data_IF_737443745957
#
_entry.id   IF_737443745957
#
_cell.length_a   1.000
_cell.length_b   1.000
_cell.length_c   1.000
_cell.angle_alpha   90.00
_cell.angle_beta   90.00
_cell.angle_gamma   90.00
#
_symmetry.space_group_name_H-M   'P 1'
#
loop_
_entity.id
_entity.type
_entity.pdbx_description
1 polymer ?
#
# COMPACT_ATOMS: atom_id res chain seq x y z
N UNK A 1 -43.22 -31.15 9.39
CA UNK A 1 -43.54 -32.09 7.87
C UNK A 1 -41.83 -31.09 7.28
N UNK A 2 -41.22 -32.36 7.48
CA UNK A 2 -39.75 -32.66 7.25
C UNK A 2 -39.43 -33.24 5.53
N UNK A 3 -38.96 -32.32 4.79
CA UNK A 3 -38.54 -32.68 3.17
C UNK A 3 -37.32 -33.02 3.59
N UNK A 4 -37.12 -34.36 3.36
CA UNK A 4 -35.76 -35.18 2.90
C UNK A 4 -35.74 -35.26 1.38
N UNK A 5 -34.24 -34.59 1.32
CA UNK A 5 -33.65 -34.73 0.14
C UNK A 5 -33.06 -35.82 -0.09
N UNK A 6 -32.93 -37.17 -1.02
CA UNK A 6 -32.07 -38.05 -1.01
C UNK A 6 -30.69 -37.65 -1.72
N UNK A 7 -29.55 -37.74 -1.58
CA UNK A 7 -28.99 -37.65 -2.28
C UNK A 7 -28.58 -39.43 -2.70
N UNK A 8 -28.38 -39.51 -4.03
CA UNK A 8 -27.87 -40.59 -4.82
C UNK A 8 -26.25 -40.12 -4.86
N UNK A 9 -25.54 -41.60 -4.26
CA UNK A 9 -23.87 -41.79 -4.08
C UNK A 9 -23.78 -42.81 -5.28
N UNK A 10 -22.73 -42.15 -6.36
CA UNK A 10 -23.43 -42.70 -7.45
C UNK A 10 -21.64 -43.74 -7.31
N UNK A 11 -21.20 -44.93 -6.90
CA UNK A 11 -20.15 -45.54 -6.44
C UNK A 11 -19.58 -46.19 -8.18
N UNK A 12 -18.83 -45.73 -8.25
CA UNK A 12 -17.72 -46.13 -9.50
C UNK A 12 -17.17 -47.07 -9.27
N UNK A 13 -17.19 -48.51 -9.49
CA UNK A 13 -16.44 -49.92 -9.37
C UNK A 13 -15.12 -49.18 -10.57
N UNK A 14 -13.85 -49.47 -9.77
CA UNK A 14 -12.39 -49.83 -10.34
C UNK A 14 -12.01 -51.01 -10.66
N UNK A 15 -12.42 -51.66 -11.91
CA UNK A 15 -11.66 -52.88 -12.56
C UNK A 15 -10.67 -52.25 -12.49
N UNK A 16 -9.77 -53.81 -11.95
CA UNK A 16 -8.21 -54.17 -11.75
C UNK A 16 -8.02 -54.68 -13.34
N UNK A 17 -7.55 -54.32 -14.41
CA UNK A 17 -7.04 -54.74 -15.13
C UNK A 17 -5.45 -54.55 -15.17
N UNK A 18 -4.34 -55.99 -15.13
CA UNK A 18 -3.48 -56.03 -14.99
C UNK A 18 -2.92 -56.15 -16.57
N UNK A 19 -2.09 -55.66 -17.09
CA UNK A 19 -1.55 -55.10 -18.34
C UNK A 19 -0.17 -54.53 -18.04
N UNK A 20 1.15 -55.35 -18.68
CA UNK A 20 2.56 -55.35 -18.41
C UNK A 20 2.68 -54.26 -19.80
N UNK A 21 3.50 -53.29 -19.89
CA UNK A 21 3.94 -52.87 -20.82
C UNK A 21 5.14 -51.46 -20.64
N UNK A 22 5.98 -51.47 -20.45
CA UNK A 22 6.80 -49.86 -19.63
C UNK A 22 6.77 -49.25 -21.23
N UNK A 23 5.84 -48.16 -21.00
CA UNK A 23 6.90 -47.39 -21.94
C UNK A 23 6.68 -46.20 -20.60
N UNK A 24 7.85 -45.20 -21.12
CA UNK A 24 8.04 -43.66 -20.46
C UNK A 24 7.18 -43.30 -21.02
N UNK A 25 5.98 -42.98 -19.97
CA UNK A 25 5.18 -41.74 -19.89
C UNK A 25 4.96 -40.29 -19.13
N UNK A 26 5.55 -38.84 -19.74
CA UNK A 26 5.66 -38.18 -19.13
C UNK A 26 4.61 -37.94 -17.90
N UNK A 27 5.07 -37.38 -16.68
CA UNK A 27 3.94 -37.16 -15.64
C UNK A 27 3.27 -36.38 -15.96
N UNK A 28 1.74 -36.65 -15.76
CA UNK A 28 0.12 -36.45 -16.19
C UNK A 28 0.52 -35.29 -15.17
N UNK A 29 0.59 -34.42 -15.63
CA UNK A 29 0.39 -32.80 -14.78
C UNK A 29 -0.75 -33.33 -13.34
N UNK A 30 -0.63 -33.10 -12.44
CA UNK A 30 -1.95 -32.81 -11.24
C UNK A 30 -2.48 -32.05 -12.20
N UNK A 31 -3.75 -32.53 -12.64
CA UNK A 31 -4.63 -31.64 -13.31
C UNK A 31 -5.33 -30.48 -11.99
N UNK A 32 -4.96 -29.27 -12.39
CA UNK A 32 -5.32 -28.18 -11.87
C UNK A 32 -6.71 -28.31 -11.13
N UNK A 33 -7.73 -28.84 -10.64
CA UNK A 33 -9.30 -29.44 -10.59
C UNK A 33 -9.55 -30.57 -9.62
N UNK A 34 -8.58 -30.81 -8.07
CA UNK A 34 -9.02 -31.84 -7.95
C UNK A 34 -8.15 -31.09 -6.33
N UNK A 35 -8.46 -29.78 -5.52
CA UNK A 35 -8.83 -29.79 -4.29
C UNK A 35 -10.03 -28.44 -4.65
N UNK A 36 -11.30 -28.93 -4.27
CA UNK A 36 -11.82 -29.40 -2.65
C UNK A 36 -11.23 -28.49 -1.97
N UNK A 37 -10.71 -26.99 -1.70
CA UNK A 37 -10.42 -26.21 -1.12
C UNK A 37 -12.16 -25.36 -1.14
N UNK A 38 -13.15 -25.56 -2.30
CA UNK A 38 -14.27 -25.07 -2.71
C UNK A 38 -15.30 -25.28 -1.05
N UNK A 39 -15.60 -24.00 -0.67
CA UNK A 39 -17.03 -23.47 -0.26
C UNK A 39 -15.84 -23.01 1.00
N UNK A 40 -15.13 -21.87 1.24
CA UNK A 40 -15.30 -21.08 2.48
C UNK A 40 -14.49 -19.49 1.64
N UNK A 41 -15.45 -18.99 1.94
CA UNK A 41 -14.67 -17.01 1.30
C UNK A 41 -13.19 -17.04 1.59
N UNK A 42 -13.02 -16.31 1.09
CA UNK A 42 -11.65 -16.02 0.53
C UNK A 42 -12.01 -14.79 1.45
N UNK A 43 -11.34 -14.19 2.48
CA UNK A 43 -11.19 -12.93 3.29
C UNK A 43 -10.03 -12.61 3.54
N UNK A 44 -9.43 -11.39 3.28
CA UNK A 44 -8.27 -10.57 3.37
C UNK A 44 -8.84 -9.40 4.39
N UNK A 45 -7.76 -9.35 5.41
CA UNK A 45 -8.03 -7.91 6.24
C UNK A 45 -6.52 -7.11 6.37
N UNK A 46 -6.68 -5.80 5.52
CA UNK A 46 -5.58 -4.78 5.78
C UNK A 46 -5.39 -4.26 7.10
N UNK A 47 -5.04 -4.06 7.96
CA UNK A 47 -4.90 -3.43 9.00
C UNK A 47 -3.70 -2.26 8.65
N UNK A 48 -4.04 -1.04 8.75
CA UNK A 48 -3.06 -0.06 8.48
C UNK A 48 -2.64 1.17 9.45
N UNK A 49 -1.59 1.23 10.66
CA UNK A 49 -1.33 2.39 11.49
C UNK A 49 -0.38 3.08 11.30
N UNK A 50 -1.17 4.74 10.71
CA UNK A 50 0.09 5.15 10.44
C UNK A 50 1.04 5.66 10.79
N UNK A 51 2.09 6.04 10.65
CA UNK A 51 3.78 6.90 10.96
C UNK A 51 3.62 5.69 12.08
N UNK A 52 3.72 4.37 12.40
CA UNK A 52 4.05 3.56 13.69
C UNK A 52 5.59 2.94 13.86
N UNK A 53 6.21 2.73 14.49
CA UNK A 53 7.86 2.78 14.31
C UNK A 53 7.67 0.92 15.40
N UNK A 54 7.97 0.28 14.47
CA UNK A 54 8.00 -0.94 15.04
C UNK A 54 9.20 -1.18 16.33
N UNK A 55 10.15 0.06 16.43
CA UNK A 55 10.64 -0.19 17.40
C UNK A 55 10.05 -0.24 18.88
N UNK A 56 8.59 0.96 18.35
CA UNK A 56 8.29 1.40 19.33
C UNK A 56 6.83 0.00 19.80
N UNK A 57 6.29 -0.39 19.08
CA UNK A 57 5.80 -1.31 18.77
C UNK A 57 6.62 -3.11 20.03
N UNK A 58 7.75 -2.73 19.38
CA UNK A 58 8.24 -3.65 20.47
C UNK A 58 8.87 -3.40 21.82
N UNK A 59 8.95 -1.96 21.58
CA UNK A 59 9.03 -1.63 23.30
C UNK A 59 7.65 -1.87 23.96
N UNK A 60 6.84 -1.27 23.80
CA UNK A 60 5.70 -0.91 24.67
C UNK A 60 4.11 -2.20 23.95
N UNK A 61 4.37 -2.14 22.90
CA UNK A 61 3.19 -3.17 22.37
C UNK A 61 3.61 -4.78 22.37
N UNK A 62 4.54 -5.42 22.96
CA UNK A 62 4.69 -6.38 22.33
C UNK A 62 4.68 -7.67 23.89
N UNK A 63 3.60 -7.43 24.07
CA UNK A 63 2.82 -8.32 25.48
C UNK A 63 1.54 -9.00 24.93
N UNK A 64 0.70 -9.90 25.78
CA UNK A 64 -0.38 -10.50 25.38
C UNK A 64 -1.10 -9.78 25.09
N UNK A 65 -1.59 -8.49 25.72
CA UNK A 65 -2.72 -7.51 25.13
C UNK A 65 -3.13 -7.12 24.09
N UNK A 66 -1.77 -7.16 23.50
CA UNK A 66 -1.59 -6.78 22.25
C UNK A 66 -1.74 -7.55 20.79
N UNK A 67 -2.90 -6.86 19.94
CA UNK A 67 -2.60 -7.48 18.24
C UNK A 67 -1.54 -7.20 17.77
N UNK A 68 -0.61 -6.36 17.74
CA UNK A 68 0.68 -6.61 17.09
C UNK A 68 1.47 -8.01 17.90
N UNK A 69 1.44 -8.12 18.70
CA UNK A 69 2.55 -9.50 19.21
C UNK A 69 1.23 -10.65 19.04
N UNK A 70 0.28 -10.54 18.91
CA UNK A 70 -0.63 -11.56 18.35
C UNK A 70 -0.75 -12.07 17.10
N UNK A 71 -0.65 -11.00 16.37
CA UNK A 71 -0.38 -11.56 14.82
C UNK A 71 0.91 -11.70 14.28
N UNK A 72 2.02 -11.22 15.35
CA UNK A 72 3.42 -11.37 15.11
C UNK A 72 3.38 -12.98 15.53
N UNK A 73 3.02 -13.72 16.63
CA UNK A 73 2.73 -14.94 17.22
C UNK A 73 2.33 -16.23 15.99
N UNK A 74 1.33 -15.33 15.47
CA UNK A 74 0.20 -15.79 14.56
C UNK A 74 0.71 -16.10 12.85
N UNK A 75 1.76 -15.41 12.31
CA UNK A 75 2.85 -14.80 11.10
C UNK A 75 3.84 -14.85 11.13
N UNK A 76 4.00 -13.96 10.22
CA UNK A 76 5.25 -14.05 9.49
C UNK A 76 5.63 -12.08 9.69
N UNK A 77 6.63 -12.12 10.03
CA UNK A 77 7.06 -10.42 10.70
C UNK A 77 8.08 -10.28 9.77
N UNK A 78 7.71 -9.13 8.98
CA UNK A 78 9.28 -8.48 8.01
C UNK A 78 9.16 -7.45 8.54
N UNK A 79 10.45 -6.76 8.78
CA UNK A 79 11.46 -5.27 9.14
C UNK A 79 11.12 -4.83 7.37
N UNK A 80 10.69 -3.65 7.10
CA UNK A 80 10.92 -3.22 5.69
C UNK A 80 11.77 -2.12 5.93
N UNK A 81 11.68 -1.39 4.69
CA UNK A 81 12.89 0.04 4.47
C UNK A 81 12.60 0.55 3.53
N UNK A 82 12.25 2.01 3.96
CA UNK A 82 11.49 3.20 2.79
C UNK A 82 12.43 3.93 2.11
N UNK A 83 14.11 3.65 2.26
CA UNK A 83 15.26 4.08 2.00
C UNK A 83 15.08 4.61 0.96
N UNK A 84 15.10 5.41 0.01
CA UNK A 84 15.07 5.86 -1.08
C UNK A 84 13.78 6.30 -1.70
N UNK A 85 12.37 6.34 -0.54
CA UNK A 85 11.21 6.66 -0.74
C UNK A 85 10.69 7.53 0.07
N UNK A 86 9.82 8.44 -0.63
CA UNK A 86 9.03 9.77 0.58
C UNK A 86 8.62 9.19 1.45
N UNK A 87 8.92 9.41 2.87
CA UNK A 87 8.46 8.73 4.05
C UNK A 87 6.74 9.83 4.54
N UNK A 88 6.26 10.08 3.78
CA UNK A 88 5.32 11.05 3.34
C UNK A 88 4.00 10.06 3.85
N UNK A 89 2.43 10.19 4.12
CA UNK A 89 1.57 9.00 4.45
C UNK A 89 1.43 8.87 2.87
N UNK A 90 0.83 10.33 2.37
CA UNK A 90 0.23 9.94 0.92
C UNK A 90 1.16 8.99 -0.21
N UNK A 91 2.50 9.57 -0.49
CA UNK A 91 3.25 8.27 -1.47
C UNK A 91 3.10 7.11 -0.73
N UNK A 92 3.44 6.64 0.77
CA UNK A 92 3.87 5.88 1.01
C UNK A 92 2.31 4.54 0.98
N UNK A 93 1.08 5.17 1.56
CA UNK A 93 -0.01 4.78 0.75
C UNK A 93 -0.46 4.21 -0.46
N UNK A 94 -0.01 5.42 -1.38
CA UNK A 94 -0.32 4.69 -3.00
C UNK A 94 0.84 4.07 -3.01
N UNK A 95 1.97 3.20 -2.18
CA UNK A 95 2.92 2.35 -2.99
C UNK A 95 2.18 1.47 -2.26
N UNK A 96 1.42 1.17 -1.05
CA UNK A 96 1.08 -0.14 -0.33
C UNK A 96 0.01 -0.35 -1.41
N UNK A 97 -1.04 0.03 -1.60
CA UNK A 97 -2.21 0.21 -2.00
C UNK A 97 -2.14 0.05 -4.10
N UNK A 98 -0.64 -0.19 -4.31
CA UNK A 98 -1.19 0.12 -5.79
C UNK A 98 0.28 -0.83 -6.38
N UNK A 99 0.97 -1.56 -5.76
CA UNK A 99 2.28 -2.29 -5.52
C UNK A 99 2.93 -1.65 -6.59
N UNK A 100 3.18 -0.58 -6.62
CA UNK A 100 4.75 0.26 -7.23
C UNK A 100 5.29 1.59 -6.24
N UNK A 101 6.60 1.67 -6.99
CA UNK A 101 7.00 2.88 -6.15
C UNK A 101 6.48 4.43 -6.13
N UNK A 102 6.92 5.31 -5.77
CA UNK A 102 6.65 6.98 -5.61
C UNK A 102 7.52 7.54 -7.23
N UNK A 103 8.63 6.33 -7.63
CA UNK A 103 8.97 6.91 -9.69
C UNK A 103 8.36 6.48 -10.08
N UNK A 104 7.07 5.56 -10.05
CA UNK A 104 6.04 5.16 -11.06
C UNK A 104 5.09 5.71 -10.36
N UNK A 105 3.96 5.96 -9.62
CA UNK A 105 2.90 6.29 -9.18
C UNK A 105 2.59 8.02 -9.28
N UNK A 106 4.32 8.54 -9.31
CA UNK A 106 3.83 9.92 -8.69
C UNK A 106 3.05 10.65 -7.92
N UNK A 107 2.79 10.15 -6.92
CA UNK A 107 2.16 10.83 -5.70
C UNK A 107 3.69 11.00 -4.68
N UNK A 108 3.39 12.79 -4.06
CA UNK A 108 4.68 12.87 -3.72
C UNK A 108 4.36 13.47 -2.30
N UNK A 109 3.36 14.08 -2.00
CA UNK A 109 2.46 14.80 -0.66
C UNK A 109 1.21 14.20 -0.65
N UNK A 110 0.74 14.73 0.70
CA UNK A 110 -0.66 14.75 1.36
C UNK A 110 -1.24 15.32 0.37
N UNK A 111 -1.40 15.82 -0.71
CA UNK A 111 -2.51 16.88 -1.79
C UNK A 111 -3.69 15.87 -2.60
N UNK A 112 -4.46 15.65 -2.51
CA UNK A 112 -4.67 14.39 -2.93
C UNK A 112 -5.25 14.60 -4.36
N UNK A 113 -4.77 14.10 -5.26
CA UNK A 113 -5.26 14.23 -7.00
C UNK A 113 -5.32 12.51 -6.96
N UNK A 114 -6.53 12.37 -8.16
CA UNK A 114 -6.97 11.20 -8.42
C UNK A 114 -6.48 10.69 -9.70
N UNK A 115 -5.20 11.59 -10.46
CA UNK A 115 -4.88 11.02 -11.80
C UNK A 115 -3.99 9.89 -11.84
N UNK A 116 -3.07 9.73 -11.17
CA UNK A 116 -2.00 9.14 -10.48
C UNK A 116 -2.92 7.39 -10.59
N UNK A 117 -4.04 7.09 -10.04
CA UNK A 117 -4.54 6.14 -9.56
C UNK A 117 -5.30 5.18 -11.05
N UNK A 118 -5.33 6.44 -12.22
CA UNK A 118 -5.93 6.04 -13.44
C UNK A 118 -5.12 5.43 -14.18
N UNK A 119 -3.52 5.44 -14.26
CA UNK A 119 -2.45 4.68 -15.37
C UNK A 119 -1.54 3.95 -13.65
N UNK A 120 -2.16 3.53 -12.57
CA UNK A 120 -1.38 2.67 -11.34
C UNK A 120 -2.91 2.47 -10.75
N UNK A 121 -3.23 1.58 -11.12
CA UNK A 121 -4.20 0.89 -10.36
C UNK A 121 -4.17 0.87 -8.69
N UNK A 122 -4.94 0.94 -7.87
CA UNK A 122 -5.45 0.56 -6.44
C UNK A 122 -5.36 -0.71 -6.67
N UNK A 123 -5.67 -1.88 -5.38
CA UNK A 123 -5.86 -2.71 -5.05
C UNK A 123 -7.72 -3.09 -5.53
N UNK A 124 -8.21 -1.93 -5.35
CA UNK A 124 -9.66 -2.33 -5.57
C UNK A 124 -9.99 -1.53 -6.76
N UNK A 125 -9.48 -0.87 -7.78
CA UNK A 125 -9.20 -1.01 -8.72
C UNK A 125 -9.43 -2.37 -9.54
N UNK A 126 -7.80 -3.36 -9.16
CA UNK A 126 -7.72 -4.36 -9.39
C UNK A 126 -8.84 -5.42 -9.30
N UNK A 127 -9.37 -5.77 -7.99
CA UNK A 127 -10.37 -6.35 -7.35
C UNK A 127 -11.91 -6.44 -7.95
N UNK A 128 -12.35 -5.18 -8.20
CA UNK A 128 -13.63 -4.44 -8.43
C UNK A 128 -13.69 -4.42 -10.25
N UNK A 129 -12.78 -5.15 -11.16
CA UNK A 129 -12.29 -4.98 -12.37
C UNK A 129 -12.49 -6.38 -12.69
N UNK A 130 -11.70 -7.00 -11.74
CA UNK A 130 -11.34 -8.88 -12.22
C UNK A 130 -12.23 -9.82 -11.45
N UNK A 131 -12.94 -9.52 -10.13
CA UNK A 131 -13.50 -9.98 -9.51
C UNK A 131 -14.46 -8.96 -9.26
N UNK A 132 -15.35 -8.38 -9.76
CA UNK A 132 -16.63 -7.55 -8.64
C UNK A 132 -17.50 -8.44 -8.04
N UNK A 133 -17.34 -9.72 -7.90
CA UNK A 133 -18.28 -10.38 -6.29
C UNK A 133 -17.47 -10.26 -5.14
N UNK A 134 -16.42 -9.92 -5.27
CA UNK A 134 -15.40 -9.35 -4.17
C UNK A 134 -16.15 -8.72 -3.31
N UNK A 135 -16.39 -8.26 -1.89
CA UNK A 135 -17.10 -7.34 -1.15
C UNK A 135 -15.88 -6.17 -1.16
N UNK A 136 -15.29 -5.11 -1.67
CA UNK A 136 -15.05 -4.63 -0.89
C UNK A 136 -15.06 -3.06 -0.56
N UNK A 137 -14.47 -3.17 1.02
CA UNK A 137 -14.55 -2.04 1.49
C UNK A 137 -13.28 -1.84 2.50
N UNK A 138 -13.43 0.12 3.03
CA UNK A 138 -12.17 0.79 3.41
C UNK A 138 -12.96 1.35 4.51
N UNK A 139 -12.48 1.59 5.95
CA UNK A 139 -13.07 1.93 7.33
C UNK A 139 -11.57 3.13 7.56
N UNK A 140 -11.89 4.37 7.39
CA UNK A 140 -10.42 5.14 7.64
C UNK A 140 -10.66 6.57 8.38
N UNK A 141 -9.74 7.15 9.16
CA UNK A 141 -10.17 8.25 10.03
C UNK A 141 -9.35 9.26 9.29
N UNK A 142 -8.62 9.09 8.26
CA UNK A 142 -8.06 9.67 7.16
C UNK A 142 -9.36 10.24 5.95
N UNK A 143 -8.98 11.43 5.57
CA UNK A 143 -10.19 11.50 4.21
C UNK A 143 -9.21 11.26 2.75
N UNK A 144 -7.94 11.38 3.32
CA UNK A 144 -6.95 10.84 2.00
C UNK A 144 -7.22 9.41 1.52
N UNK A 145 -6.91 8.17 2.83
CA UNK A 145 -7.36 7.00 2.51
C UNK A 145 -8.36 6.75 1.74
N UNK A 146 -9.76 7.27 1.94
CA UNK A 146 -11.00 7.19 1.32
C UNK A 146 -10.98 7.89 -0.23
N UNK A 147 -10.24 8.85 -0.05
CA UNK A 147 -9.89 9.42 -1.70
C UNK A 147 -9.64 8.54 -2.73
N UNK A 148 -8.35 8.04 -2.08
CA UNK A 148 -7.59 6.82 -2.49
C UNK A 148 -8.23 5.90 -3.16
N UNK A 149 -8.98 5.20 -1.91
CA UNK A 149 -9.96 3.78 -2.08
C UNK A 149 -11.54 4.46 -3.57
N UNK A 150 -11.58 5.80 -3.34
CA UNK A 150 -12.48 6.31 -4.36
C UNK A 150 -11.61 6.55 -5.87
N UNK A 151 -10.69 6.65 -6.29
CA UNK A 151 -9.76 6.90 -7.13
C UNK A 151 -10.36 5.69 -8.41
N UNK A 152 -9.52 6.29 -9.61
CA UNK A 152 -9.51 5.44 -10.51
C UNK A 152 -11.21 5.25 -11.20
N UNK A 153 -11.33 4.08 -12.70
CA UNK A 153 -12.09 3.98 -12.77
C UNK A 153 -13.37 2.81 -11.77
N UNK A 154 -12.64 2.10 -10.85
CA UNK A 154 -13.21 1.23 -10.48
C UNK A 154 -13.15 1.33 -9.06
N UNK A 155 -13.95 2.41 -8.43
CA UNK A 155 -13.92 2.66 -6.71
C UNK A 155 -14.34 1.56 -5.98
N UNK A 156 -13.54 1.41 -4.54
CA UNK A 156 -14.46 0.58 -3.36
C UNK A 156 -15.72 0.46 -4.00
N UNK A 157 -16.07 -0.71 -2.84
CA UNK A 157 -17.84 -0.94 -2.76
C UNK A 157 -18.12 -0.13 -1.94
N UNK A 158 -17.71 -0.30 -0.74
CA UNK A 158 -17.29 0.40 0.95
C UNK A 158 -16.86 1.57 1.03
N UNK A 159 -17.46 2.80 1.11
CA UNK A 159 -16.02 3.85 1.27
C UNK A 159 -16.59 4.68 2.83
N UNK A 160 -15.78 3.86 3.96
CA UNK A 160 -16.26 4.70 5.18
C UNK A 160 -15.29 5.54 6.03
N UNK A 161 -15.69 6.31 6.03
CA UNK A 161 -15.40 7.82 6.80
C UNK A 161 -15.68 7.63 8.02
N UNK A 162 -14.74 8.20 8.96
CA UNK A 162 -14.74 7.95 10.70
C UNK A 162 -14.01 9.27 10.49
N UNK A 163 -15.03 10.71 10.96
CA UNK A 163 -14.35 11.83 11.15
C UNK A 163 -13.47 12.54 12.56
N UNK A 164 -12.47 12.79 12.79
CA UNK A 164 -12.34 13.40 13.92
C UNK A 164 -13.20 14.07 14.54
N UNK A 165 -13.29 13.93 15.72
CA UNK A 165 -14.09 14.39 17.06
C UNK A 165 -13.93 15.50 17.89
N UNK A 166 -13.13 15.34 18.27
CA UNK A 166 -12.29 14.90 19.77
C UNK A 166 -10.88 15.21 20.10
N UNK A 167 -10.65 13.46 19.82
CA UNK A 167 -9.39 13.20 20.13
C UNK A 167 -9.61 12.12 19.43
N UNK A 168 -8.17 11.30 18.57
CA UNK A 168 -7.78 10.34 17.66
C UNK A 168 -7.48 9.12 17.95
N UNK A 169 -7.46 8.63 19.42
CA UNK A 169 -8.14 7.89 19.92
C UNK A 169 -10.03 7.29 20.09
N UNK A 170 -10.09 8.16 19.86
CA UNK A 170 -11.67 7.84 19.77
C UNK A 170 -12.11 7.68 18.69
N UNK A 171 -11.33 8.41 17.60
CA UNK A 171 -11.59 7.92 16.06
C UNK A 171 -11.36 6.66 15.80
N UNK A 172 -10.05 6.20 16.30
CA UNK A 172 -9.72 5.01 16.18
C UNK A 172 -10.40 3.41 16.70
N UNK A 173 -10.58 3.86 17.87
CA UNK A 173 -12.04 3.09 18.44
C UNK A 173 -13.57 2.92 17.82
N UNK A 174 -13.62 4.23 17.22
CA UNK A 174 -14.75 3.87 16.32
C UNK A 174 -14.22 3.47 15.14
N UNK A 175 -13.13 3.69 14.43
CA UNK A 175 -12.52 2.48 13.08
C UNK A 175 -12.97 0.99 13.36
N UNK A 176 -12.20 0.58 14.58
CA UNK A 176 -12.01 -0.62 15.51
C UNK A 176 -13.82 -1.10 15.75
N UNK A 177 -14.46 -0.04 15.91
CA UNK A 177 -15.87 -0.67 16.10
C UNK A 177 -16.32 -1.07 14.88
N UNK A 178 -16.41 -0.52 13.66
CA UNK A 178 -16.79 -0.48 12.66
C UNK A 178 -16.21 -1.74 11.64
N UNK A 179 -14.82 -1.95 12.00
CA UNK A 179 -14.13 -3.19 11.25
C UNK A 179 -14.75 -4.15 12.06
N UNK A 180 -14.75 -4.29 13.18
CA UNK A 180 -15.44 -5.31 14.30
C UNK A 180 -16.91 -6.10 13.40
N UNK A 181 -18.08 -4.70 13.34
CA UNK A 181 -19.02 -5.07 13.11
C UNK A 181 -18.87 -5.61 11.72
N UNK A 182 -18.43 -5.29 10.79
CA UNK A 182 -18.35 -5.89 8.84
C UNK A 182 -17.63 -7.71 9.41
N UNK A 183 -16.41 -7.57 10.30
CA UNK A 183 -16.00 -8.60 10.10
C UNK A 183 -17.45 -9.86 10.83
N UNK A 184 -17.74 -9.17 12.18
CA UNK A 184 -19.03 -9.90 12.69
C UNK A 184 -20.26 -10.30 11.72
N UNK A 185 -20.45 -9.50 10.95
CA UNK A 185 -21.43 -9.29 9.57
C UNK A 185 -21.21 -10.75 8.80
N UNK A 186 -19.94 -10.81 8.48
CA UNK A 186 -19.63 -12.07 7.63
C UNK A 186 -19.66 -13.60 8.51
N UNK A 187 -20.61 -13.42 9.46
CA UNK A 187 -20.47 -14.74 10.31
C UNK A 187 -22.58 -15.18 10.06
N UNK A 188 -23.07 -14.71 9.44
CA UNK A 188 -24.43 -14.75 8.64
C UNK A 188 -23.80 -14.94 7.00
N UNK A 189 -22.99 -14.88 6.79
CA UNK A 189 -22.88 -14.47 4.56
C UNK A 189 -23.43 -15.73 4.31
N UNK A 190 -24.62 -15.73 3.62
CA UNK A 190 -24.99 -16.94 3.21
C UNK A 190 -24.83 -17.30 1.61
N UNK A 191 -23.98 -16.40 0.98
CA UNK A 191 -23.66 -16.64 -0.19
C UNK A 191 -21.87 -16.69 -0.45
N UNK A 192 -21.59 -17.12 0.98
CA UNK A 192 -20.06 -17.23 1.04
C UNK A 192 -18.79 -16.57 -0.20
N UNK A 193 -19.66 -15.30 -0.08
CA UNK A 193 -18.82 -13.80 -0.37
C UNK A 193 -17.60 -13.58 0.04
N UNK A 194 -16.60 -13.55 -1.10
CA UNK A 194 -15.29 -13.25 -0.32
C UNK A 194 -14.60 -11.50 0.25
N UNK A 195 -14.16 -11.06 0.88
CA UNK A 195 -14.06 -9.92 1.32
C UNK A 195 -12.50 -9.01 1.66
N UNK A 196 -12.54 -8.11 0.90
CA UNK A 196 -11.24 -7.39 1.32
C UNK A 196 -11.51 -6.35 1.96
N UNK A 197 -11.15 -5.87 3.25
CA UNK A 197 -11.09 -4.80 4.13
C UNK A 197 -10.26 -4.42 4.57
N UNK A 198 -9.92 -3.00 4.18
CA UNK A 198 -8.66 -2.19 4.96
C UNK A 198 -9.54 -1.62 6.09
N UNK A 199 -8.43 -1.81 7.38
CA UNK A 199 -9.25 -0.81 8.37
C UNK A 199 -7.83 0.07 8.74
N UNK A 200 -7.98 1.18 8.72
CA UNK A 200 -6.80 2.32 8.83
C UNK A 200 -6.68 3.30 10.12
N UNK A 201 -6.16 3.46 11.16
CA UNK A 201 -5.91 4.10 11.82
C UNK A 201 -4.84 5.09 12.17
N UNK A 202 -4.86 6.47 12.69
CA UNK A 202 -4.06 8.19 12.31
C UNK A 202 -3.84 8.01 13.76
N UNK A 203 -3.88 7.60 14.82
CA UNK A 203 -3.92 8.03 16.27
C UNK A 203 -2.15 8.33 16.54
N UNK A 204 -1.35 7.13 16.20
CA UNK A 204 -0.09 6.99 16.14
C UNK A 204 1.13 8.66 15.56
N UNK A 205 0.48 8.31 13.97
CA UNK A 205 1.16 9.64 13.47
C UNK A 205 1.15 10.98 14.48
N UNK A 206 -0.38 10.75 14.84
CA UNK A 206 -0.83 12.04 14.88
C UNK A 206 -0.22 12.36 16.31
N UNK A 207 -0.31 11.55 17.51
CA UNK A 207 0.98 11.68 18.32
C UNK A 207 2.19 11.97 18.28
N UNK A 208 2.69 11.47 17.56
CA UNK A 208 3.90 11.79 16.74
C UNK A 208 4.16 13.46 16.33
N UNK A 209 3.28 13.70 15.44
CA UNK A 209 3.33 15.18 15.00
C UNK A 209 3.21 16.01 16.45
N UNK A 210 2.23 16.07 17.17
CA UNK A 210 1.75 16.83 18.73
C UNK A 210 3.21 16.58 19.19
N UNK A 211 3.64 15.67 20.15
CA UNK A 211 4.65 15.11 20.82
C UNK A 211 6.10 14.91 20.71
N UNK A 212 6.43 14.26 19.32
CA UNK A 212 7.35 13.50 19.09
C UNK A 212 7.16 11.76 19.06
N UNK A 213 7.88 11.34 18.36
CA UNK A 213 8.22 9.58 18.33
C UNK A 213 8.70 9.06 19.83
N UNK A 214 9.09 9.45 20.45
CA UNK A 214 10.64 9.35 21.18
C UNK A 214 9.37 10.07 22.82
N UNK A 215 7.69 10.28 22.73
CA UNK A 215 7.01 10.86 23.10
C UNK A 215 6.86 9.66 24.42
N UNK A 216 5.91 10.07 26.02
CA UNK A 216 5.09 9.10 26.53
C UNK A 216 4.04 8.98 25.53
N UNK A 217 2.94 9.79 25.12
CA UNK A 217 1.54 10.71 24.59
C UNK A 217 2.14 9.44 22.88
N UNK A 218 3.08 9.07 22.10
CA UNK A 218 3.23 8.37 21.36
C UNK A 218 3.08 6.71 21.61
N UNK A 219 4.10 6.70 22.72
CA UNK A 219 4.10 5.34 23.26
C UNK A 219 2.59 4.57 23.64
N UNK A 220 2.09 5.36 23.95
CA UNK A 220 0.74 5.52 25.18
C UNK A 220 -0.34 5.37 23.72
N UNK A 221 -0.06 5.67 22.39
CA UNK A 221 -1.06 5.66 21.25
C UNK A 221 -0.51 4.28 20.39
N UNK A 222 0.40 4.03 20.29
CA UNK A 222 1.00 2.78 19.92
C UNK A 222 0.42 1.65 21.00
N UNK A 223 0.35 1.63 22.08
CA UNK A 223 -0.58 0.79 23.38
C UNK A 223 -1.86 0.90 22.64
N UNK A 224 -2.36 2.05 22.47
CA UNK A 224 -4.00 1.70 22.35
C UNK A 224 -4.40 1.39 20.89
N UNK A 225 -3.35 1.60 19.55
CA UNK A 225 -3.71 0.47 18.61
C UNK A 225 -3.72 -0.73 18.72
N UNK A 226 -2.22 -1.11 19.42
CA UNK A 226 -2.36 -2.75 19.67
C UNK A 226 -2.95 -2.95 20.35
N UNK A 227 -3.99 -2.52 21.34
CA UNK A 227 -5.21 -2.93 21.82
C UNK A 227 -6.42 -2.76 20.98
N UNK A 228 -6.38 -2.45 20.03
CA UNK A 228 -7.51 -2.38 18.59
C UNK A 228 -7.34 -3.09 17.59
N UNK A 229 -6.05 -3.78 17.91
CA UNK A 229 -6.20 -4.24 16.73
C UNK A 229 -6.46 -5.94 17.72
N UNK A 230 -5.84 -6.29 18.73
CA UNK A 230 -6.46 -6.78 19.52
C UNK A 230 -7.94 -7.41 19.41
N UNK A 231 -8.82 -6.31 19.84
CA UNK A 231 -10.26 -6.56 19.34
C UNK A 231 -10.88 -6.54 18.15
N UNK A 232 -9.48 -6.30 17.07
CA UNK A 232 -10.45 -6.78 15.75
C UNK A 232 -10.11 -8.25 15.21
N UNK A 233 -8.66 -8.73 16.02
CA UNK A 233 -8.59 -10.65 15.93
C UNK A 233 -9.10 -11.25 16.64
N UNK A 234 -10.28 -10.60 18.02
CA UNK A 234 -10.99 -11.48 18.41
C UNK A 234 -12.16 -11.69 17.84
N UNK A 235 -12.67 -10.84 16.83
CA UNK A 235 -13.31 -10.83 15.89
C UNK A 235 -13.32 -11.66 15.25
N UNK A 236 -11.90 -11.52 14.24
CA UNK A 236 -11.96 -12.60 13.23
C UNK A 236 -12.11 -14.10 13.68
N UNK A 237 -11.22 -14.40 15.00
CA UNK A 237 -10.78 -15.62 15.90
C UNK A 237 -12.36 -16.11 15.52
N UNK A 238 -13.58 -15.20 15.82
CA UNK A 238 -14.91 -15.07 16.55
C UNK A 238 -15.99 -16.08 15.47
N UNK A 239 -15.46 -14.90 14.42
CA UNK A 239 -16.62 -15.12 13.20
C UNK A 239 -15.49 -16.95 12.79
N UNK A 240 -14.37 -17.18 12.67
CA UNK A 240 -13.61 -18.18 12.49
C UNK A 240 -14.47 -19.15 12.82
N UNK A 241 -14.50 -19.56 14.54
CA UNK A 241 -15.22 -20.11 15.27
C UNK A 241 -16.87 -20.60 14.57
N UNK A 242 -17.44 -19.72 14.25
CA UNK A 242 -18.85 -19.63 13.64
C UNK A 242 -19.00 -20.48 12.10
N UNK A 243 -18.25 -20.29 11.30
CA UNK A 243 -18.26 -19.87 9.92
C UNK A 243 -17.40 -21.13 9.71
N UNK A 244 -16.05 -21.34 10.40
CA UNK A 244 -14.74 -21.71 9.68
C UNK A 244 -13.91 -21.43 8.72
N UNK A 245 -14.36 -19.55 8.40
CA UNK A 245 -13.84 -19.12 7.11
C UNK A 245 -12.38 -18.48 8.07
N UNK A 246 -11.78 -18.49 7.43
CA UNK A 246 -10.32 -17.90 8.25
C UNK A 246 -9.89 -16.75 7.21
N UNK A 247 -9.25 -15.70 7.55
CA UNK A 247 -9.10 -14.79 7.68
C UNK A 247 -7.20 -14.47 7.06
N UNK A 248 -6.82 -14.38 5.87
CA UNK A 248 -5.72 -13.81 5.57
C UNK A 248 -5.54 -12.28 6.24
N UNK A 249 -4.30 -12.03 7.44
CA UNK A 249 -4.09 -10.98 8.15
C UNK A 249 -2.76 -10.09 7.38
N UNK A 250 -3.02 -8.59 6.97
CA UNK A 250 -2.14 -8.29 6.93
C UNK A 250 -1.80 -6.81 7.70
N UNK A 251 -0.60 -6.53 8.25
CA UNK A 251 -0.38 -4.95 9.26
C UNK A 251 0.45 -4.58 9.39
N UNK A 252 0.36 -2.83 8.89
CA UNK A 252 1.49 -2.42 8.57
C UNK A 252 1.48 -0.92 8.66
N UNK A 253 2.98 -0.25 8.56
CA UNK A 253 2.90 1.29 8.79
C UNK A 253 3.30 1.90 7.51
N UNK A 254 2.78 3.05 6.81
CA UNK A 254 3.08 3.71 5.74
C UNK A 254 4.76 4.08 5.99
N UNK A 255 4.86 4.73 7.21
CA UNK A 255 6.17 5.31 7.26
C UNK A 255 6.47 5.27 8.96
N UNK A 256 7.61 5.60 9.51
CA UNK A 256 8.05 5.89 10.74
C UNK A 256 7.96 7.34 11.64
N UNK A 257 8.42 7.59 12.21
CA UNK A 257 8.37 8.94 12.83
C UNK A 257 9.61 9.17 13.38
N UNK A 258 10.20 10.64 13.52
CA UNK A 258 11.43 11.32 14.53
C UNK A 258 10.99 10.78 15.89
N UNK A 259 12.23 11.04 16.81
CA UNK A 259 11.90 10.92 18.30
C UNK A 259 12.14 11.93 18.45
N UNK A 260 12.10 13.10 18.31
CA UNK A 260 12.50 14.52 18.85
C UNK A 260 10.94 14.99 18.18
N UNK A 261 10.46 16.26 18.92
CA UNK A 261 9.33 17.06 18.19
C UNK A 261 9.54 18.04 17.26
N UNK A 262 9.96 17.69 15.72
CA UNK A 262 10.34 18.72 14.73
C UNK A 262 8.74 18.89 13.84
N UNK A 263 8.80 20.16 13.15
CA UNK A 263 7.89 20.72 12.77
C UNK A 263 7.29 19.65 11.99
N UNK A 264 7.81 18.78 11.05
CA UNK A 264 7.63 17.62 10.08
C UNK A 264 7.08 16.49 10.74
N UNK A 265 8.10 15.84 11.70
CA UNK A 265 8.15 14.77 12.59
C UNK A 265 8.57 13.92 11.43
N UNK A 266 8.47 13.69 10.28
CA UNK A 266 8.71 12.59 9.33
C UNK A 266 9.00 13.29 7.87
N UNK A 267 9.36 12.55 6.62
CA UNK A 267 9.29 13.07 5.11
C UNK A 267 10.99 13.51 4.70
N UNK A 268 11.81 12.83 5.67
CA UNK A 268 13.08 12.47 5.47
C UNK A 268 13.92 11.09 5.76
N UNK A 269 14.77 10.86 5.23
CA UNK A 269 15.49 9.55 5.10
C UNK A 269 16.15 9.10 6.48
N UNK A 270 15.97 9.45 7.70
CA UNK A 270 16.48 9.11 8.86
C UNK A 270 15.67 7.87 9.24
N UNK A 271 17.00 6.54 9.79
CA UNK A 271 16.21 5.38 10.43
C UNK A 271 14.85 5.38 10.83
N UNK A 272 14.43 6.32 11.74
CA UNK A 272 13.57 6.24 12.62
C UNK A 272 12.31 6.57 10.91
N UNK A 273 12.10 6.94 10.02
CA UNK A 273 11.49 7.76 9.74
C UNK A 273 11.18 6.38 8.33
N UNK A 274 12.43 6.02 7.95
CA UNK A 274 12.50 5.09 6.84
C UNK A 274 12.26 3.49 7.25
N UNK A 275 11.96 3.07 8.60
CA UNK A 275 11.77 1.96 9.33
C UNK A 275 10.03 1.87 9.31
N UNK A 276 9.62 0.77 8.36
CA UNK A 276 8.49 0.23 8.02
C UNK A 276 8.49 -1.29 8.42
N UNK A 277 7.61 -1.59 8.82
CA UNK A 277 7.29 -3.34 8.90
C UNK A 277 5.90 -3.95 8.29
N UNK A 278 5.48 -5.63 7.84
CA UNK A 278 5.13 -5.84 7.46
C UNK A 278 4.54 -7.27 8.25
N UNK A 279 3.22 -7.42 8.80
CA UNK A 279 3.49 -9.11 9.51
C UNK A 279 2.00 -9.56 8.76
N UNK A 280 2.53 -10.49 8.58
CA UNK A 280 1.27 -10.95 7.49
C UNK A 280 1.26 -12.56 7.96
N UNK A 281 -0.08 -12.73 8.56
CA UNK A 281 -0.57 -14.03 9.03
C UNK A 281 -1.27 -14.45 7.68
N UNK A 282 -0.94 -15.86 6.88
CA UNK A 282 -1.87 -16.13 5.96
C UNK A 282 -2.86 -17.22 6.02
N UNK A 283 -4.10 -17.09 6.05
CA UNK A 283 -5.40 -18.03 6.32
C UNK A 283 -5.09 -19.19 6.03
N UNK A 284 -4.94 -20.13 7.07
CA UNK A 284 -4.55 -22.15 7.25
C UNK A 284 -3.40 -22.29 7.26
N UNK A 285 -1.88 -21.36 6.89
CA UNK A 285 -0.83 -21.55 6.83
C UNK A 285 -0.24 -21.38 8.56
N UNK A 286 0.10 -22.22 9.21
CA UNK A 286 0.90 -22.12 10.57
C UNK A 286 2.33 -22.76 10.27
N UNK A 287 2.69 -23.29 9.09
CA UNK A 287 3.93 -24.00 9.36
C UNK A 287 4.89 -22.97 9.81
N UNK A 288 5.22 -21.79 9.88
CA UNK A 288 6.16 -20.62 10.18
C UNK A 288 5.85 -19.23 10.94
N UNK A 289 4.55 -19.89 11.53
CA UNK A 289 4.17 -18.77 13.02
C UNK A 289 5.24 -18.31 13.81
N UNK A 290 5.59 -17.45 14.03
CA UNK A 290 6.26 -16.80 14.70
C UNK A 290 7.92 -16.44 14.13
N UNK A 291 8.04 -16.62 12.98
CA UNK A 291 9.14 -16.35 12.28
C UNK A 291 9.23 -15.01 11.41
N UNK A 292 10.47 -14.42 11.24
CA UNK A 292 10.71 -13.04 10.25
C UNK A 292 11.31 -13.28 8.46
N UNK A 293 10.87 -12.74 8.11
CA UNK A 293 10.85 -12.63 6.95
C UNK A 293 12.12 -11.44 6.49
N UNK A 294 12.78 -11.82 5.88
CA UNK A 294 13.96 -10.85 5.54
C UNK A 294 13.86 -9.61 4.67
N UNK A 295 12.99 -9.96 3.67
CA UNK A 295 13.18 -9.06 2.32
C UNK A 295 11.38 -8.86 2.21
N UNK A 296 10.09 -9.02 3.23
CA UNK A 296 9.29 -7.89 2.93
C UNK A 296 9.38 -7.11 2.54
N UNK A 297 8.58 -6.60 1.98
CA UNK A 297 8.09 -4.89 1.58
C UNK A 297 6.90 -4.16 1.60
N UNK A 298 6.72 -3.45 1.73
CA UNK A 298 5.23 -2.59 1.92
C UNK A 298 4.79 -2.45 0.54
N UNK A 299 5.83 -2.43 -0.87
CA UNK A 299 5.38 -2.64 -2.13
C UNK A 299 4.80 -4.10 -2.54
N UNK A 300 4.74 -4.97 -1.76
CA UNK A 300 4.79 -6.09 -1.64
C UNK A 300 2.79 -6.76 -1.40
N UNK A 301 2.40 -5.72 -0.44
CA UNK A 301 1.03 -6.24 -0.03
C UNK A 301 0.02 -6.03 -1.40
N UNK A 302 -0.26 -4.96 -1.95
CA UNK A 302 -0.79 -5.49 -3.38
C UNK A 302 -0.74 -6.38 -4.30
N UNK A 303 0.26 -6.79 -4.29
CA UNK A 303 0.87 -8.24 -5.03
C UNK A 303 0.20 -9.39 -4.61
N UNK A 304 0.44 -9.27 -3.23
CA UNK A 304 -0.08 -10.34 -1.73
C UNK A 304 -1.89 -10.20 -2.16
N UNK A 305 -2.05 -9.57 -1.98
CA UNK A 305 -4.14 -9.51 -1.61
C UNK A 305 -4.20 -9.65 -2.80
N UNK A 306 -4.17 -9.48 -4.41
CA UNK A 306 -4.34 -10.00 -5.66
C UNK A 306 -4.17 -11.65 -5.91
N UNK A 307 -3.38 -11.92 -5.10
CA UNK A 307 -2.55 -13.44 -5.15
C UNK A 307 -3.46 -14.14 -4.45
N UNK A 308 -4.09 -13.36 -3.32
CA UNK A 308 -4.79 -14.48 -2.19
C UNK A 308 -6.09 -14.83 -3.11
N UNK A 309 -6.81 -13.60 -3.93
CA UNK A 309 -7.84 -13.96 -4.63
C UNK A 309 -7.90 -14.15 -5.77
N UNK A 310 -6.65 -14.98 -5.75
CA UNK A 310 -6.08 -15.29 -7.11
C UNK A 310 -6.70 -14.14 -8.94
N UNK A 311 -6.30 -12.82 -8.21
CA UNK A 311 -6.37 -12.43 -9.31
C UNK A 311 -5.57 -12.39 -10.53
N UNK A 312 -5.39 -11.72 -11.52
CA UNK A 312 -3.87 -11.45 -12.57
C UNK A 312 -2.78 -10.52 -11.93
N UNK A 313 -1.76 -10.60 -11.98
CA UNK A 313 -0.77 -9.92 -11.71
C UNK A 313 -0.34 -8.87 -13.13
N UNK A 314 -0.06 -7.35 -12.51
CA UNK A 314 0.35 -6.47 -13.60
C UNK A 314 1.89 -7.20 -13.77
N UNK A 315 2.16 -7.16 -14.93
CA UNK A 315 3.86 -7.42 -15.46
C UNK A 315 4.58 -5.86 -14.38
N UNK A 316 4.28 -4.95 -14.21
CA UNK A 316 4.79 -3.92 -14.05
C UNK A 316 4.81 -3.25 -12.36
N UNK A 317 4.55 -4.41 -11.55
CA UNK A 317 4.61 -4.25 -10.14
C UNK A 317 5.99 -4.26 -9.82
N UNK A 318 6.73 -3.90 -8.80
CA UNK A 318 7.77 -3.45 -7.70
C UNK A 318 7.68 -4.76 -7.11
N UNK A 319 6.57 -5.08 -6.41
CA UNK A 319 6.42 -5.81 -5.84
C UNK A 319 6.10 -7.23 -6.15
N UNK A 320 6.39 -8.03 -5.05
CA UNK A 320 5.76 -9.51 -5.24
C UNK A 320 5.08 -9.73 -3.92
N UNK A 321 4.36 -11.54 -4.38
CA UNK A 321 3.27 -11.67 -3.13
C UNK A 321 4.21 -12.49 -2.35
N UNK A 322 4.01 -12.39 -1.18
CA UNK A 322 4.32 -12.82 0.22
C UNK A 322 3.45 -13.97 0.17
N UNK A 323 3.06 -14.49 -0.52
CA UNK A 323 1.93 -15.67 -0.23
C UNK A 323 2.35 -17.10 -1.06
N UNK A 324 3.73 -16.86 -2.20
CA UNK A 324 3.69 -17.90 -2.94
C UNK A 324 4.95 -17.28 -3.78
N UNK A 325 5.32 -15.85 -3.85
CA UNK A 325 6.95 -15.55 -4.34
C UNK A 325 7.88 -16.20 -3.85
N UNK A 326 8.78 -16.91 -4.29
CA UNK A 326 9.98 -17.75 -4.01
C UNK A 326 11.48 -16.41 -3.63
N UNK A 327 11.49 -15.47 -4.08
CA UNK A 327 12.12 -14.89 -3.94
C UNK A 327 11.69 -14.05 -2.41
N UNK A 328 10.54 -14.45 -1.78
CA UNK A 328 10.31 -14.16 -0.40
C UNK A 328 10.21 -15.33 0.30
N UNK A 329 9.90 -16.22 0.14
CA UNK A 329 9.39 -17.38 0.97
C UNK A 329 10.73 -18.45 1.05
N UNK A 330 12.17 -18.26 0.32
CA UNK A 330 13.26 -18.56 0.51
C UNK A 330 13.88 -17.56 1.30
N UNK A 331 12.96 -16.49 2.15
CA UNK A 331 14.10 -15.74 2.92
C UNK A 331 13.39 -15.55 4.24
N UNK A 332 12.33 -16.56 4.67
CA UNK A 332 11.65 -16.64 6.00
C UNK A 332 12.98 -17.84 6.85
N UNK A 333 12.77 -17.07 7.74
CA UNK A 333 13.92 -17.48 9.38
C UNK A 333 13.04 -17.86 10.52
N UNK A 334 13.29 -18.47 10.97
CA UNK A 334 12.57 -19.19 12.68
C UNK A 334 13.67 -18.62 13.67
N UNK A 335 13.68 -17.29 13.98
CA UNK A 335 14.63 -17.12 15.40
C UNK A 335 14.04 -17.79 16.44
N UNK A 336 15.30 -17.98 17.08
CA UNK A 336 14.97 -18.19 18.60
C UNK A 336 14.08 -17.03 19.74
N UNK A 337 14.44 -15.42 19.70
CA UNK A 337 13.51 -15.01 19.96
C UNK A 337 13.10 -14.02 18.63
N UNK A 338 12.02 -13.95 18.51
CA UNK A 338 11.49 -12.76 17.66
C UNK A 338 11.55 -11.62 17.87
N UNK A 339 11.59 -11.01 18.50
CA UNK A 339 11.69 -9.65 19.57
C UNK A 339 13.32 -9.15 19.11
N UNK A 340 14.39 -10.04 19.79
CA UNK A 340 15.30 -9.94 19.57
C UNK A 340 16.31 -9.48 18.10
N UNK A 341 15.40 -10.72 17.45
CA UNK A 341 15.93 -10.56 15.55
C UNK A 341 15.32 -9.41 14.84
N UNK A 342 14.07 -8.76 15.13
CA UNK A 342 13.61 -7.56 14.52
C UNK A 342 14.05 -6.64 14.50
N UNK A 343 14.74 -6.17 16.49
CA UNK A 343 15.42 -5.19 16.48
C UNK A 343 17.01 -5.61 15.68
N UNK A 344 17.20 -6.31 15.71
CA UNK A 344 18.49 -6.21 15.37
C UNK A 344 18.68 -6.31 13.80
N UNK A 345 17.66 -6.44 12.98
CA UNK A 345 16.97 -5.99 11.78
C UNK A 345 17.18 -4.79 11.58
N UNK A 346 15.74 -3.68 12.19
CA UNK A 346 16.33 -2.48 12.35
C UNK A 346 17.57 -1.70 12.63
N UNK A 347 18.28 -2.47 13.11
CA UNK A 347 19.58 -1.66 13.85
C UNK A 347 20.55 -1.94 12.23
N UNK A 348 20.49 -2.56 11.23
CA UNK A 348 21.04 -2.21 9.83
C UNK A 348 20.51 -1.35 9.20
N UNK A 349 19.36 -0.37 9.42
CA UNK A 349 18.71 0.54 8.29
C UNK A 349 19.88 1.63 8.71
N UNK A 350 19.90 2.35 7.76
CA UNK A 350 20.81 3.60 7.76
C UNK A 350 20.65 4.17 6.88
N UNK A 351 21.02 5.65 6.59
CA UNK A 351 20.52 6.64 5.35
C UNK A 351 21.12 6.08 4.08
N UNK A 352 20.20 6.36 2.96
CA UNK A 352 21.15 6.42 1.55
C UNK A 352 22.14 6.91 1.57
N UNK A 353 22.26 6.99 -0.10
CA UNK A 353 23.46 7.53 0.25
C UNK A 353 23.30 9.27 -0.25
N UNK A 354 24.25 10.02 -0.09
CA UNK A 354 23.87 11.69 0.21
C UNK A 354 23.49 12.40 -1.18
N UNK A 355 23.78 11.57 -1.80
CA UNK A 355 22.58 12.23 -3.35
C UNK A 355 21.58 11.65 -2.86
N UNK A 356 20.88 10.89 -3.30
CA UNK A 356 19.73 10.44 -2.73
C UNK A 356 18.93 10.82 -1.93
N UNK A 357 19.48 11.16 -0.43
CA UNK A 357 19.31 11.84 0.48
C UNK A 357 19.00 12.97 0.45
N UNK A 358 19.96 14.33 -0.40
CA UNK A 358 19.47 15.38 -1.00
C UNK A 358 18.60 15.34 -1.83
N UNK A 359 18.56 14.84 -2.52
CA UNK A 359 17.31 14.50 -3.75
C UNK A 359 16.08 14.73 -3.15
N UNK A 360 15.71 13.82 -2.23
CA UNK A 360 14.56 13.39 -1.40
C UNK A 360 14.40 14.59 -0.29
N UNK A 361 15.31 15.28 0.40
CA UNK A 361 15.11 16.42 1.29
C UNK A 361 14.97 17.70 0.56
N UNK A 362 15.58 18.01 -0.99
CA UNK A 362 14.64 18.77 -1.72
C UNK A 362 13.37 18.56 -1.96
N UNK A 363 13.14 17.15 -2.56
CA UNK A 363 11.86 17.09 -2.95
C UNK A 363 10.76 17.42 -1.84
N UNK A 364 10.62 16.62 -0.72
CA UNK A 364 9.69 16.93 0.75
C UNK A 364 9.45 17.98 0.70
N UNK A 365 10.84 18.94 0.75
CA UNK A 365 10.76 20.66 1.00
C UNK A 365 9.54 21.11 0.24
N UNK A 366 10.06 21.04 -1.41
CA UNK A 366 9.37 21.74 -2.08
C UNK A 366 7.88 21.08 -2.52
N UNK A 367 7.59 19.64 -2.34
CA UNK A 367 6.26 19.30 -2.28
C UNK A 367 5.29 19.59 -0.72
N UNK A 368 6.09 20.12 0.55
CA UNK A 368 5.49 20.57 1.63
C UNK A 368 5.19 22.03 1.52
N UNK A 369 5.70 22.70 0.16
CA UNK A 369 5.26 24.21 0.09
C UNK A 369 4.01 24.22 0.32
N UNK A 370 3.39 23.69 -0.90
CA UNK A 370 1.42 24.24 -0.78
C UNK A 370 0.59 24.25 1.08
N UNK A 371 1.53 23.34 1.46
CA UNK A 371 1.19 23.32 2.80
C UNK A 371 0.82 25.15 4.01
N UNK A 372 1.72 25.81 3.23
CA UNK A 372 1.95 26.95 3.86
C UNK A 372 2.57 27.16 4.80
N UNK A 373 3.58 26.16 5.37
CA UNK A 373 4.59 26.20 6.11
C UNK A 373 5.83 26.84 5.88
N UNK A 374 5.92 28.33 5.87
CA UNK A 374 6.86 29.52 6.41
C UNK A 374 7.73 29.34 7.08
N UNK A 375 7.83 28.46 8.25
CA UNK A 375 8.94 27.76 8.91
C UNK A 375 9.52 26.51 8.49
N UNK A 376 9.34 25.78 7.54
CA UNK A 376 10.07 25.01 6.82
C UNK A 376 11.11 25.43 6.08
N UNK A 377 11.43 26.31 5.24
CA UNK A 377 12.01 27.31 4.56
C UNK A 377 13.34 27.44 5.28
N UNK A 378 13.08 27.92 6.79
CA UNK A 378 14.23 27.92 7.50
C UNK A 378 15.80 26.78 8.18
N UNK A 379 14.74 25.79 8.30
CA UNK A 379 15.38 24.36 8.81
C UNK A 379 16.12 23.74 7.11
N UNK A 380 15.37 24.34 5.82
CA UNK A 380 16.00 24.41 4.89
C UNK A 380 17.39 24.91 4.53
N UNK A 381 17.27 26.43 4.90
CA UNK A 381 18.71 26.64 5.03
C UNK A 381 19.39 26.24 5.58
N UNK A 382 18.98 26.07 6.71
CA UNK A 382 20.37 25.02 7.35
C UNK A 382 20.50 24.08 7.39
N UNK A 383 19.81 23.10 6.61
CA UNK A 383 20.38 21.75 6.03
C UNK A 383 21.36 21.74 4.61
N UNK A 384 20.89 22.84 3.93
CA UNK A 384 21.32 23.24 3.12
C UNK A 384 22.77 23.83 3.18
N UNK A 385 22.80 25.19 4.20
CA UNK A 385 23.91 25.37 4.52
C UNK A 385 24.93 24.65 5.33
N UNK A 386 24.43 23.23 6.20
CA UNK A 386 25.34 22.61 6.53
C UNK A 386 25.86 21.43 5.52
N UNK A 387 25.34 21.41 4.14
CA UNK A 387 26.25 20.63 2.96
C UNK A 387 26.81 21.69 2.33
N UNK A 388 26.56 22.87 2.21
CA UNK A 388 27.66 23.91 1.36
C UNK A 388 28.46 23.90 2.45
N UNK A 389 28.81 23.75 3.46
CA UNK A 389 29.78 24.07 4.53
C UNK A 389 30.43 23.10 4.31
N UNK A 390 30.36 21.98 3.86
CA UNK A 390 30.99 20.65 3.72
C UNK A 390 31.42 20.12 2.22
N UNK A 391 31.21 21.65 1.63
CA UNK A 391 32.69 21.78 -0.03
C UNK A 391 32.31 20.27 -0.83
N UNK A 392 31.36 19.57 -0.90
CA UNK A 392 30.74 18.48 -1.73
C UNK A 392 30.88 18.66 -3.13
N UNK A 393 31.77 19.07 -4.37
CA UNK A 393 31.54 19.14 -5.56
C UNK A 393 30.57 18.75 -6.01
N UNK A 394 29.81 19.84 -6.63
CA UNK A 394 28.51 19.15 -7.54
C UNK A 394 27.22 19.14 -6.44
N UNK A 395 27.26 19.06 -5.35
CA UNK A 395 25.92 18.86 -4.42
C UNK A 395 25.91 20.53 -3.85
N UNK A 396 27.68 21.04 -3.84
CA UNK A 396 27.05 22.51 -3.20
C UNK A 396 26.31 23.52 -3.61
N UNK A 397 26.29 23.20 -5.30
CA UNK A 397 25.66 24.03 -6.38
C UNK A 397 24.42 23.78 -6.42
N UNK A 398 24.05 22.38 -6.37
CA UNK A 398 22.23 22.07 -6.08
C UNK A 398 21.63 22.43 -4.92
N UNK A 399 22.36 22.90 -3.64
CA UNK A 399 22.21 23.22 -2.32
C UNK A 399 21.66 24.76 -2.46
N UNK A 400 22.49 25.42 -3.46
CA UNK A 400 22.38 26.88 -3.73
C UNK A 400 21.49 27.13 -4.91
N UNK A 401 21.23 25.65 -5.08
CA UNK A 401 19.82 26.32 -6.62
C UNK A 401 18.49 25.93 -6.11
N UNK A 402 18.67 25.15 -4.40
CA UNK A 402 17.09 24.78 -3.73
C UNK A 402 17.12 26.02 -2.60
N UNK A 403 18.65 27.08 -2.32
CA UNK A 403 18.18 28.36 -1.62
C UNK A 403 17.77 29.01 -2.58
N UNK A 404 17.67 29.22 -3.75
CA UNK A 404 17.21 29.89 -4.81
C UNK A 404 15.74 30.25 -4.71
N UNK A 405 15.37 28.82 -4.97
CA UNK A 405 14.09 27.97 -5.03
C UNK A 405 13.44 28.75 -3.63
N UNK A 406 13.15 28.15 -2.77
CA UNK A 406 13.44 29.04 -1.43
C UNK A 406 13.38 30.23 -0.80
N UNK A 407 14.21 30.78 -1.59
CA UNK A 407 13.93 32.35 -1.90
C UNK A 407 12.63 32.80 -2.55
N UNK A 408 12.62 32.04 -3.75
CA UNK A 408 11.53 33.06 -4.88
C UNK A 408 10.68 32.52 -4.56
N UNK A 409 10.18 31.23 -3.92
CA UNK A 409 8.88 30.90 -2.77
C UNK A 409 8.44 31.31 -2.22
N UNK A 410 8.80 32.19 -1.28
CA UNK A 410 8.09 32.96 -0.20
C UNK A 410 7.60 34.25 -0.96
N UNK A 411 7.18 34.41 -1.81
CA UNK A 411 6.03 35.23 -2.58
C UNK A 411 5.09 34.62 -4.15
N UNK A 412 4.94 33.48 -4.29
CA UNK A 412 4.16 33.16 -4.82
C UNK A 412 3.05 32.83 -4.62
N UNK A 413 1.83 32.47 -5.42
CA UNK A 413 0.04 31.92 -5.33
C UNK A 413 -0.12 30.69 -4.88
N UNK A 414 -0.92 30.12 -4.64
CA UNK A 414 -0.99 28.68 -4.07
C UNK A 414 -0.91 28.03 -5.25
N UNK A 415 -1.46 28.06 -6.40
CA UNK A 415 -1.75 27.46 -7.68
C UNK A 415 -0.27 27.18 -8.67
N UNK A 416 0.61 28.54 -8.05
CA UNK A 416 1.87 28.15 -8.95
C UNK A 416 2.80 27.35 -8.20
N UNK A 417 2.59 27.09 -6.76
CA UNK A 417 3.58 26.15 -6.23
C UNK A 417 3.08 25.15 -6.30
N UNK A 418 1.64 24.35 -6.06
CA UNK A 418 1.88 22.86 -6.85
C UNK A 418 2.58 22.77 -8.07
N UNK A 419 2.34 23.26 -9.28
CA UNK A 419 2.69 23.09 -10.48
C UNK A 419 4.37 23.41 -9.96
N UNK A 420 5.26 23.68 -9.30
CA UNK A 420 6.71 23.73 -9.37
C UNK A 420 6.88 22.72 -8.48
N UNK A 421 5.90 22.44 -7.48
CA UNK A 421 6.41 20.80 -7.05
C UNK A 421 6.08 19.92 -7.24
N UNK A 422 5.09 19.50 -8.23
CA UNK A 422 5.41 18.53 -9.29
C UNK A 422 6.46 18.66 -10.12
N UNK A 423 7.06 19.89 -10.93
CA UNK A 423 7.88 19.59 -11.34
C UNK A 423 9.51 18.93 -10.69
N UNK A 424 9.23 19.60 -9.69
CA UNK A 424 10.85 19.35 -8.60
C UNK A 424 10.25 17.70 -8.57
N UNK A 425 9.72 17.18 -7.95
CA UNK A 425 9.21 15.76 -7.82
C UNK A 425 8.94 15.26 -8.93
N UNK A 426 8.91 15.73 -10.27
CA UNK A 426 9.47 14.44 -11.30
C UNK A 426 11.00 14.89 -11.88
N UNK A 427 11.78 15.66 -11.61
CA UNK A 427 12.83 16.26 -11.33
C UNK A 427 14.04 15.95 -10.48
N UNK A 428 13.43 15.17 -9.69
CA UNK A 428 14.26 14.26 -8.44
C UNK A 428 13.27 12.88 -8.43
N UNK A 429 12.45 12.38 -9.52
CA UNK A 429 12.50 10.66 -9.91
C UNK A 429 11.58 10.63 -9.52
N UNK A 430 10.21 11.47 -9.08
CA UNK A 430 9.26 11.04 -8.65
C UNK A 430 8.05 10.93 -10.08
N UNK A 431 7.03 9.54 -10.45
CA UNK A 431 6.45 9.38 -11.24
C UNK A 431 7.08 9.56 -13.19
N UNK A 432 8.33 9.42 -12.55
CA UNK A 432 9.15 9.12 -14.26
C UNK A 432 9.03 7.68 -15.29
N UNK A 433 8.69 7.04 -15.12
CA UNK A 433 8.31 5.65 -15.16
C UNK A 433 6.93 5.45 -15.57
N UNK A 434 6.94 5.34 -16.52
CA UNK A 434 5.53 5.25 -17.29
C UNK A 434 5.47 3.50 -16.80
N UNK A 435 3.45 3.17 -17.14
CA UNK A 435 3.18 1.60 -16.78
C UNK A 435 3.55 0.79 -18.53
N UNK A 436 3.68 -0.05 -18.17
CA UNK A 436 4.01 -0.81 -19.18
C UNK A 436 2.85 -1.75 -19.35
N UNK A 437 2.28 -2.39 -18.68
CA UNK A 437 0.45 -2.75 -18.71
C UNK A 437 -0.43 -1.41 -19.33
N UNK A 438 -1.24 -1.52 -20.27
CA UNK A 438 -2.36 -0.53 -19.98
C UNK A 438 -2.65 -0.46 -18.69
N UNK A 439 -3.35 0.68 -18.50
CA UNK A 439 -4.50 1.52 -17.51
C UNK A 439 -5.64 -0.01 -17.96
N UNK A 440 -6.79 0.16 -16.72
CA UNK A 440 -7.84 -0.27 -16.90
C UNK A 440 -8.49 0.03 -17.56
N UNK A 441 -9.39 -0.47 -18.42
CA UNK A 441 -10.32 -0.17 -19.26
C UNK A 441 -11.50 1.01 -18.96
N UNK A 442 -12.19 1.72 -19.32
CA UNK A 442 -12.96 2.38 -18.80
C UNK A 442 -14.52 1.59 -18.40
N UNK A 443 -14.86 2.21 -17.54
CA UNK A 443 -16.30 1.23 -16.54
C UNK A 443 -17.29 1.29 -17.79
N UNK A 444 -17.95 0.55 -18.51
CA UNK A 444 -18.61 0.10 -19.36
C UNK A 444 -18.31 0.26 -21.08
N UNK A 445 -16.77 -0.12 -21.47
CA UNK A 445 -16.10 -0.06 -22.26
C UNK A 445 -16.15 -1.95 -22.89
N UNK A 446 -16.95 -1.80 -23.74
CA UNK A 446 -17.01 -3.46 -24.52
C UNK A 446 -15.63 -3.94 -24.53
N UNK A 447 -15.04 -4.93 -23.57
CA UNK A 447 -14.03 -5.51 -24.47
C UNK A 447 -14.02 -6.28 -25.35
N UNK A 448 -13.75 -5.59 -26.57
CA UNK A 448 -13.53 -6.50 -28.35
C UNK A 448 -12.48 -7.74 -27.88
N UNK A 449 -13.36 -8.72 -27.54
CA UNK A 449 -12.54 -9.88 -27.81
C UNK A 449 -12.87 -10.62 -29.25
N UNK A 450 -11.74 -9.57 -29.63
CA UNK A 450 -11.47 -10.61 -31.25
C UNK A 450 -10.32 -10.87 -31.18
N UNK A 451 -9.63 -12.15 -31.62
CA UNK A 451 -8.25 -12.14 -31.40
C UNK A 451 -7.73 -12.38 -32.99
N UNK A 452 -8.90 -11.84 -34.15
CA UNK A 452 -8.50 -11.50 -35.44
C UNK A 452 -8.72 -10.18 -35.90
N UNK A 453 -9.14 -9.00 -35.04
CA UNK A 453 -8.87 -7.79 -35.00
C UNK A 453 -7.16 -7.70 -35.64
N UNK A 454 -6.00 -8.11 -35.05
CA UNK A 454 -4.58 -7.74 -35.44
C UNK A 454 -3.49 -7.68 -36.93
N UNK A 455 -4.81 -8.24 -37.57
CA UNK A 455 -4.02 -8.64 -39.00
C UNK A 455 -4.65 -7.29 -40.25
N UNK A 456 -5.48 -6.12 -39.87
CA UNK A 456 -5.57 -5.20 -40.91
C UNK A 456 -5.24 -3.87 -40.56
N UNK A 457 -4.44 -3.94 -39.33
CA UNK A 457 -3.41 -2.36 -39.70
C UNK A 457 -2.48 -2.28 -39.76
N UNK A 458 -2.10 -2.39 -41.23
CA UNK A 458 -0.75 -2.64 -42.06
C UNK A 458 -0.92 -2.29 -43.26
N UNK A 459 -1.74 -0.89 -43.38
CA UNK A 459 -0.52 -0.10 -44.62
C UNK A 459 -0.73 1.29 -44.37
N UNK A 460 0.49 2.37 -44.59
CA UNK A 460 1.06 3.41 -44.52
C UNK A 460 0.19 3.94 -45.28
N UNK A 461 -0.12 5.30 -45.07
CA UNK A 461 0.50 6.15 -46.40
C UNK A 461 0.16 7.77 -45.81
N UNK A 462 1.79 8.40 -45.72
CA UNK A 462 2.03 9.71 -45.77
C UNK A 462 1.24 10.99 -45.63
N UNK A 463 1.87 12.10 -44.91
CA UNK A 463 0.94 13.71 -44.99
C UNK A 463 1.96 14.39 -46.83
N UNK A 464 1.18 15.35 -46.37
CA UNK A 464 0.52 16.42 -46.05
C UNK A 464 0.08 17.26 -47.42
N UNK A 465 -0.84 17.97 -47.71
CA UNK A 465 -1.06 19.16 -48.47
C UNK A 465 -1.76 20.24 -48.44
N UNK A 466 -1.58 21.43 -49.02
CA UNK A 466 -1.49 22.69 -48.96
C UNK A 466 -3.15 22.86 -49.88
N UNK A 467 -4.02 24.09 -49.25
CA UNK A 467 -4.94 24.57 -49.73
C UNK A 467 -5.04 25.64 -49.51
N UNK A 468 -4.41 27.23 -50.26
CA UNK A 468 -4.71 28.59 -49.34
C UNK A 468 -6.36 28.36 -50.18
N UNK A 469 -6.91 29.45 -49.70
CA UNK A 469 -8.19 30.30 -49.82
C UNK A 469 -9.06 30.98 -49.15
N UNK A 470 -8.66 32.27 -48.93
CA UNK A 470 -8.72 33.48 -48.62
C UNK A 470 -10.19 33.80 -47.36
N UNK A 471 -10.16 35.01 -47.47
CA UNK A 471 -10.83 36.09 -46.90
C UNK A 471 -11.85 35.38 -45.12
N UNK A 472 -11.57 36.87 -44.47
CA UNK A 472 -11.79 38.16 -44.16
C UNK A 472 -12.23 38.21 -43.17
N UNK A 473 -10.64 39.72 -42.08
CA UNK A 473 -10.65 40.31 -40.89
C UNK A 473 -11.33 41.63 -40.87
N UNK A 474 -12.23 41.56 -39.97
CA UNK A 474 -11.69 42.62 -39.49
C UNK A 474 -12.29 42.92 -38.29
N UNK A 475 -11.38 43.50 -37.02
CA UNK A 475 -11.65 44.49 -36.09
C UNK A 475 -12.62 44.57 -35.56
N UNK A 476 -12.26 44.38 -34.27
CA UNK A 476 -12.94 45.63 -33.16
C UNK A 476 -11.96 45.04 -31.40
N UNK A 477 -11.31 46.47 -31.22
CA UNK A 477 -10.41 46.41 -29.46
C UNK A 477 -11.69 47.34 -28.80
N UNK A 478 -11.34 47.34 -27.92
CA UNK A 478 -12.75 48.01 -26.78
C UNK A 478 -13.49 47.36 -25.80
N UNK A 479 -12.79 46.87 -24.75
CA UNK A 479 -13.04 47.57 -23.33
C UNK A 479 -12.01 46.56 -22.47
#
# INVERSE_FOLDING_TARGET
>A
MTKVKRFLCGATVAGLVAGTGAVVGAQTGLSAVTADWMLAAEHVLLIGTDGTNLDKILEYAYNDGSGFKTAMDQGITGTASLVNHTTFSGPSWSTILTGVWDDKHGVTNNLFSPEPYNQWPTVFNLLEYYKPEINTTVIADWDYINDIAAAGGYPVDNNVFVPFETNWADADALVTSQTIAQILATADNPDDISNFLFSYQVQVDEAGHAFGGGSAEYAQAVVNVGANIQQILAAVAQVKAITGDDWSIIITTDHGHQQSHDILGHGFQSPNETSSFVIFDQAGDHATDGSQNLNYSTVDITPTILSLFGVPMRSDFDGVSMANDPSILNSIVTPADLKQALLAALANYGYPNIGNDIELAIRTVVTSIPYGLNLVVTEIDKLLQSIVDQDIFLISGLAQFAQQINDFVGGLVVDTSVALARGVAFLTGSGVIEPTDPPLPLPGASEFSDPWGLLAAGVNLFAPDQSVGDLELPWLLDA
#
